data_IF_902979890231
#
_entry.id   IF_902979890231
#
_cell.length_a   1.000
_cell.length_b   1.000
_cell.length_c   1.000
_cell.angle_alpha   90.00
_cell.angle_beta   90.00
_cell.angle_gamma   90.00
#
_symmetry.space_group_name_H-M   'P 1'
#
loop_
_entity.id
_entity.type
_entity.pdbx_description
1 polymer ?
#
# COMPACT_ATOMS: atom_id res chain seq x y z
N UNK A 1 -15.29 -15.84 -3.39
CA UNK A 1 -14.49 -14.97 -4.09
C UNK A 1 -15.42 -13.61 -4.57
N UNK A 2 -14.88 -12.64 -3.57
CA UNK A 2 -15.04 -11.55 -4.30
C UNK A 2 -14.72 -10.80 -5.51
N UNK A 3 -15.65 -10.26 -6.32
CA UNK A 3 -14.34 -9.64 -7.28
C UNK A 3 -13.30 -8.94 -6.91
N UNK A 4 -12.27 -8.83 -7.30
CA UNK A 4 -11.52 -7.31 -7.10
C UNK A 4 -11.79 -6.37 -8.17
N UNK A 5 -12.17 -5.34 -7.52
CA UNK A 5 -12.43 -4.27 -8.95
C UNK A 5 -10.98 -3.33 -8.34
N UNK A 6 -11.12 -2.85 -9.63
CA UNK A 6 -10.33 -2.40 -10.27
C UNK A 6 -9.55 -0.73 -10.33
N UNK A 7 -8.46 -0.34 -10.29
CA UNK A 7 -8.83 1.48 -9.85
C UNK A 7 -9.12 1.98 -11.02
N UNK A 8 -10.50 2.84 -10.63
CA UNK A 8 -11.29 3.58 -12.06
C UNK A 8 -11.18 5.07 -11.53
N UNK A 9 -10.05 5.70 -12.22
CA UNK A 9 -9.92 7.04 -11.75
C UNK A 9 -11.13 7.64 -13.26
N UNK A 10 -12.30 7.38 -12.96
CA UNK A 10 -13.63 8.01 -14.14
C UNK A 10 -14.27 9.08 -13.00
N UNK A 11 -14.29 10.14 -13.45
CA UNK A 11 -14.74 11.37 -13.27
C UNK A 11 -16.07 11.58 -13.67
N UNK A 12 -17.13 12.09 -13.12
CA UNK A 12 -18.14 12.65 -13.64
C UNK A 12 -18.12 13.67 -12.87
N UNK A 13 -18.02 14.74 -13.87
CA UNK A 13 -17.76 16.44 -13.21
C UNK A 13 -19.29 17.07 -13.47
N UNK A 14 -19.44 17.83 -12.76
CA UNK A 14 -20.42 19.04 -13.51
C UNK A 14 -19.12 20.57 -13.19
N UNK A 15 -19.11 20.85 -14.25
CA UNK A 15 -18.22 21.98 -14.56
C UNK A 15 -19.02 23.40 -14.12
N UNK A 16 -18.82 24.03 -13.32
CA UNK A 16 -19.52 25.44 -13.18
C UNK A 16 -18.04 26.71 -13.29
N UNK A 17 -19.15 27.62 -14.40
CA UNK A 17 -17.85 28.73 -14.68
C UNK A 17 -16.56 28.29 -15.65
N UNK A 18 -16.62 28.55 -16.83
CA UNK A 18 -15.35 28.95 -17.60
C UNK A 18 -15.74 30.17 -18.07
N UNK A 19 -14.48 31.01 -17.71
CA UNK A 19 -14.53 32.70 -18.13
C UNK A 19 -13.71 32.75 -18.75
N UNK A 20 -14.12 32.47 -20.31
CA UNK A 20 -13.08 32.96 -21.47
C UNK A 20 -12.65 34.52 -21.65
N UNK A 21 -11.76 34.66 -21.95
CA UNK A 21 -11.19 35.87 -22.54
C UNK A 21 -10.54 36.21 -23.32
N UNK A 22 -11.04 36.55 -24.60
CA UNK A 22 -10.55 36.88 -26.02
C UNK A 22 -10.04 38.14 -25.79
N UNK A 23 -8.89 37.82 -26.78
CA UNK A 23 -8.08 38.90 -27.46
C UNK A 23 -8.18 38.83 -29.06
N UNK A 24 -9.53 39.74 -29.53
CA UNK A 24 -9.32 39.62 -30.98
C UNK A 24 -7.99 39.86 -31.91
N UNK A 25 -7.31 38.93 -32.12
CA UNK A 25 -5.65 38.90 -32.70
C UNK A 25 -6.03 38.42 -34.10
N UNK A 26 -6.40 38.99 -35.08
CA UNK A 26 -6.58 38.63 -36.21
C UNK A 26 -5.93 38.29 -37.40
N UNK A 27 -5.39 36.96 -37.41
CA UNK A 27 -4.46 36.64 -37.89
C UNK A 27 -4.77 37.16 -39.82
N UNK A 28 -4.06 37.89 -40.46
CA UNK A 28 -4.00 38.21 -41.61
C UNK A 28 -2.82 37.66 -42.34
N UNK A 29 -3.21 36.41 -42.94
CA UNK A 29 -1.94 36.34 -43.68
C UNK A 29 -3.03 35.34 -45.09
N UNK A 30 -2.99 35.80 -46.32
CA UNK A 30 -2.98 35.30 -47.54
C UNK A 30 -2.36 34.36 -47.69
N UNK A 31 -2.79 33.41 -47.59
CA UNK A 31 -2.67 32.33 -48.28
C UNK A 31 -3.85 31.20 -48.73
N UNK A 32 -4.81 30.93 -49.98
CA UNK A 32 -5.59 30.29 -49.85
C UNK A 32 -5.89 28.65 -49.67
N UNK A 33 -6.26 27.92 -48.74
CA UNK A 33 -7.17 26.75 -49.14
C UNK A 33 -8.27 26.22 -47.76
N UNK A 34 -9.21 26.22 -48.32
CA UNK A 34 -10.86 26.00 -47.98
C UNK A 34 -11.52 27.46 -47.58
N UNK A 35 -12.55 27.94 -48.24
CA UNK A 35 -13.24 28.67 -48.14
C UNK A 35 -15.03 28.34 -46.84
N UNK A 36 -13.85 28.51 -45.63
CA UNK A 36 -15.04 28.39 -44.45
C UNK A 36 -15.31 29.70 -43.83
N UNK A 37 -15.96 31.04 -43.93
CA UNK A 37 -16.00 32.41 -43.98
C UNK A 37 -15.79 32.40 -42.61
N UNK A 38 -14.74 32.37 -41.92
CA UNK A 38 -15.49 33.15 -40.24
C UNK A 38 -13.54 33.47 -39.69
N UNK A 39 -13.35 34.38 -39.48
CA UNK A 39 -12.31 34.89 -38.68
C UNK A 39 -11.81 33.98 -37.88
N UNK A 40 -10.78 33.44 -37.44
CA UNK A 40 -10.46 32.36 -36.38
C UNK A 40 -10.10 33.26 -34.89
N UNK A 41 -9.87 32.71 -33.71
CA UNK A 41 -9.93 34.03 -32.96
C UNK A 41 -9.37 32.59 -31.77
N UNK A 42 -8.67 32.95 -30.82
CA UNK A 42 -7.57 32.34 -30.12
C UNK A 42 -8.22 32.95 -28.31
N UNK A 43 -8.41 32.28 -27.49
CA UNK A 43 -9.38 32.20 -26.07
C UNK A 43 -7.91 31.17 -24.96
N UNK A 44 -8.52 32.30 -24.22
CA UNK A 44 -8.13 31.25 -22.87
C UNK A 44 -9.26 31.21 -21.93
N UNK A 45 -9.15 30.08 -20.88
CA UNK A 45 -10.48 29.95 -20.46
C UNK A 45 -9.63 29.06 -19.14
N UNK A 46 -10.43 29.09 -18.35
CA UNK A 46 -10.74 28.29 -16.40
C UNK A 46 -11.81 27.89 -16.14
N UNK A 47 -11.25 26.45 -16.17
CA UNK A 47 -12.44 25.39 -15.88
C UNK A 47 -12.42 25.07 -14.40
N UNK A 48 -13.61 25.69 -13.49
CA UNK A 48 -13.79 25.22 -11.86
C UNK A 48 -14.61 23.67 -12.36
N UNK A 49 -14.00 22.30 -11.70
CA UNK A 49 -14.53 21.08 -12.10
C UNK A 49 -14.29 20.40 -10.78
N UNK A 50 -15.03 20.62 -9.92
CA UNK A 50 -15.78 19.93 -8.43
C UNK A 50 -15.55 18.18 -8.84
N UNK A 51 -14.37 17.33 -8.47
CA UNK A 51 -14.08 16.16 -8.36
C UNK A 51 -14.36 15.28 -7.69
N UNK A 52 -15.46 14.78 -7.79
CA UNK A 52 -15.74 13.26 -6.71
C UNK A 52 -15.05 12.01 -7.00
N UNK A 53 -14.26 11.85 -5.74
CA UNK A 53 -13.47 10.87 -5.81
C UNK A 53 -14.36 9.11 -6.32
N UNK A 54 -13.96 8.63 -7.24
CA UNK A 54 -14.57 7.08 -7.33
C UNK A 54 -13.74 6.07 -7.43
N UNK A 55 -12.56 6.48 -6.52
CA UNK A 55 -11.65 5.58 -6.22
C UNK A 55 -12.59 4.37 -5.46
N UNK A 56 -12.02 3.42 -5.57
CA UNK A 56 -13.13 2.38 -4.87
C UNK A 56 -12.26 1.04 -4.66
N UNK A 57 -12.02 0.59 -3.67
CA UNK A 57 -11.27 -1.17 -3.67
C UNK A 57 -9.63 -0.86 -3.93
N UNK A 58 -9.46 0.18 -3.32
CA UNK A 58 -8.05 0.63 -3.40
C UNK A 58 -7.48 -0.53 -2.63
N UNK A 59 -5.88 -0.99 -3.32
CA UNK A 59 -5.25 -2.19 -2.65
C UNK A 59 -4.06 -1.85 -3.27
N UNK A 60 -3.22 -2.47 -2.35
CA UNK A 60 -1.75 -2.43 -2.15
C UNK A 60 -0.84 -3.84 -2.18
N UNK A 61 -0.13 -4.00 -3.23
CA UNK A 61 0.72 -5.43 -2.97
C UNK A 61 2.13 -5.43 -3.40
N UNK A 62 2.75 -6.29 -3.09
CA UNK A 62 4.33 -6.42 -3.38
C UNK A 62 4.22 -7.07 -5.05
N UNK A 63 4.78 -6.56 -6.18
CA UNK A 63 5.19 -7.47 -7.06
C UNK A 63 5.50 -8.81 -7.46
N UNK A 64 6.21 -9.25 -6.31
CA UNK A 64 6.30 -11.17 -6.65
C UNK A 64 4.82 -11.49 -6.00
N UNK A 65 3.81 -10.61 -5.31
CA UNK A 65 3.05 -11.50 -5.06
C UNK A 65 3.35 -12.17 -3.57
N UNK A 66 4.39 -11.92 -2.75
CA UNK A 66 4.51 -12.58 -1.73
C UNK A 66 3.68 -11.60 -0.46
N UNK A 67 3.14 -10.33 -0.84
CA UNK A 67 2.58 -9.50 0.44
C UNK A 67 0.87 -10.79 0.78
N UNK A 68 0.48 -10.86 2.06
CA UNK A 68 -0.32 -11.78 2.36
C UNK A 68 -1.12 -11.13 3.17
N UNK A 69 -0.93 -9.53 3.42
CA UNK A 69 -1.86 -8.84 4.12
C UNK A 69 -1.58 -7.74 4.30
N UNK A 70 -2.06 -6.41 4.13
CA UNK A 70 -1.84 -4.95 4.70
C UNK A 70 -1.98 -4.48 6.04
N UNK A 71 -1.18 -3.67 6.59
CA UNK A 71 -1.41 -3.25 8.06
C UNK A 71 -1.21 -1.98 7.87
N UNK A 72 -2.07 -1.20 8.34
CA UNK A 72 -2.20 0.50 8.96
C UNK A 72 -1.37 0.64 9.96
N UNK A 73 -0.28 1.79 9.91
CA UNK A 73 0.23 2.39 10.96
C UNK A 73 -0.38 2.48 11.95
N UNK A 74 -0.04 2.53 13.19
CA UNK A 74 -0.72 3.19 14.70
C UNK A 74 -0.10 4.43 14.91
N UNK A 75 -1.14 5.59 15.42
CA UNK A 75 -1.14 6.82 15.05
C UNK A 75 -0.14 7.01 16.80
N UNK A 76 0.93 7.54 16.54
CA UNK A 76 1.78 8.19 17.43
C UNK A 76 2.54 9.64 17.46
N UNK A 77 1.97 10.39 16.00
CA UNK A 77 2.17 11.66 16.95
C UNK A 77 3.61 12.03 16.66
N UNK A 78 4.43 11.11 16.05
CA UNK A 78 6.12 11.23 15.92
C UNK A 78 6.62 10.56 14.51
N UNK A 79 8.19 10.81 13.79
CA UNK A 79 8.20 10.06 12.90
C UNK A 79 8.10 8.77 12.86
N UNK A 80 7.46 8.16 11.65
CA UNK A 80 7.61 6.94 11.00
C UNK A 80 8.65 5.76 11.94
N UNK A 81 9.07 5.22 13.32
CA UNK A 81 9.75 4.04 14.01
C UNK A 81 9.33 2.97 13.34
N UNK A 82 10.06 2.15 12.54
CA UNK A 82 9.98 1.28 11.96
C UNK A 82 9.72 0.33 13.10
N UNK A 83 8.88 -0.13 13.78
CA UNK A 83 8.99 -0.72 15.31
C UNK A 83 7.69 -1.51 15.25
N UNK A 84 7.45 -3.06 15.56
CA UNK A 84 6.86 -3.81 15.63
C UNK A 84 5.59 -3.52 16.08
N UNK A 85 5.25 -3.05 17.21
CA UNK A 85 3.93 -2.64 17.68
C UNK A 85 3.42 -0.97 17.48
N UNK A 86 3.71 -0.82 16.30
CA UNK A 86 3.73 1.08 15.62
C UNK A 86 2.70 0.40 14.81
N UNK A 87 2.42 -1.11 14.41
CA UNK A 87 1.21 -1.38 13.44
C UNK A 87 0.58 -2.07 13.77
N UNK A 88 -1.39 -1.69 13.33
CA UNK A 88 -2.56 -2.36 13.67
C UNK A 88 -2.66 -3.51 13.31
N UNK A 89 -1.83 -4.65 13.57
CA UNK A 89 -2.33 -6.32 13.94
C UNK A 89 -3.30 -6.67 13.88
N UNK A 90 -4.90 -5.76 14.47
CA UNK A 90 -5.28 -6.24 14.41
C UNK A 90 -7.05 -6.03 13.46
N UNK A 91 -6.30 -5.20 12.02
CA UNK A 91 -7.39 -4.78 11.07
C UNK A 91 -6.10 -5.20 9.81
N UNK A 92 -6.20 -6.15 9.82
CA UNK A 92 -5.65 -6.78 8.21
C UNK A 92 -6.87 -6.24 7.48
N UNK A 93 -5.55 -6.11 5.99
CA UNK A 93 -6.22 -5.24 5.27
C UNK A 93 -7.64 -4.04 5.00
N UNK A 94 -7.37 -2.85 5.46
CA UNK A 94 -8.27 -1.56 6.02
C UNK A 94 -7.96 -1.53 4.49
N UNK A 95 -9.69 -0.68 4.75
CA UNK A 95 -10.43 -0.20 3.16
C UNK A 95 -9.66 1.53 3.20
N UNK A 96 -8.66 1.31 2.14
CA UNK A 96 -8.02 2.56 1.87
C UNK A 96 -9.06 3.35 1.32
N UNK A 97 -9.68 4.28 1.41
CA UNK A 97 -10.85 5.60 1.12
C UNK A 97 -10.13 6.67 1.03
N UNK A 98 -10.67 7.57 -0.69
CA UNK A 98 -10.40 8.96 -0.68
C UNK A 98 -11.27 10.02 -0.31
N UNK A 99 -10.85 11.10 0.09
CA UNK A 99 -12.05 12.34 0.05
C UNK A 99 -11.98 13.00 -1.38
N UNK A 100 -13.58 13.35 -1.54
CA UNK A 100 -13.87 14.41 -2.75
C UNK A 100 -12.89 15.70 -2.52
N UNK A 101 -12.21 15.57 -3.66
CA UNK A 101 -11.62 17.06 -4.38
C UNK A 101 -12.73 18.05 -4.35
N UNK A 102 -13.51 19.10 -3.43
CA UNK A 102 -14.37 20.00 -3.98
C UNK A 102 -13.79 21.89 -4.18
N UNK A 103 -12.52 21.54 -4.13
CA UNK A 103 -11.71 22.94 -3.84
C UNK A 103 -10.76 22.97 -5.03
N UNK A 104 -9.92 21.88 -5.55
CA UNK A 104 -8.34 21.73 -5.93
C UNK A 104 -8.79 21.17 -7.15
N UNK A 105 -10.18 21.43 -7.80
CA UNK A 105 -9.57 20.94 -9.44
C UNK A 105 -10.13 21.57 -10.32
N UNK A 106 -9.05 22.17 -11.03
CA UNK A 106 -9.04 23.43 -11.51
C UNK A 106 -8.37 23.22 -13.09
N UNK A 107 -8.59 23.44 -14.16
CA UNK A 107 -8.02 23.07 -15.24
C UNK A 107 -7.85 24.46 -16.07
N UNK A 108 -7.15 24.72 -17.14
CA UNK A 108 -6.59 25.88 -17.43
C UNK A 108 -7.02 25.64 -19.10
N UNK A 109 -7.20 26.25 -20.09
CA UNK A 109 -7.29 25.56 -20.89
C UNK A 109 -6.81 27.24 -21.93
N UNK A 110 -6.20 26.76 -23.41
CA UNK A 110 -6.37 27.81 -24.24
C UNK A 110 -6.95 27.09 -25.63
N UNK A 111 -7.57 27.73 -26.31
CA UNK A 111 -8.22 26.89 -27.41
C UNK A 111 -8.02 27.79 -28.58
N UNK A 112 -8.14 27.35 -29.63
CA UNK A 112 -8.54 28.34 -31.18
C UNK A 112 -9.73 27.71 -31.82
N UNK A 113 -10.89 29.28 -32.28
CA UNK A 113 -11.76 28.54 -32.50
C UNK A 113 -12.23 29.23 -34.33
N UNK A 114 -12.47 28.57 -35.30
CA UNK A 114 -12.84 28.97 -36.75
C UNK A 114 -14.69 28.43 -36.06
N UNK A 115 -15.39 29.45 -37.18
CA UNK A 115 -16.54 29.45 -37.37
C UNK A 115 -17.56 28.21 -35.77
N UNK A 116 -17.85 27.10 -36.09
CA UNK A 116 -18.57 26.40 -34.83
C UNK A 116 -17.65 25.45 -34.41
N UNK A 117 -16.63 25.16 -34.66
CA UNK A 117 -15.48 24.28 -34.41
C UNK A 117 -14.20 25.04 -33.35
N UNK A 118 -13.85 24.05 -32.48
CA UNK A 118 -13.08 24.69 -31.52
C UNK A 118 -11.87 23.75 -31.27
N UNK A 119 -10.74 23.83 -30.87
CA UNK A 119 -9.63 23.10 -30.56
C UNK A 119 -9.14 23.38 -29.58
N UNK A 120 -8.93 22.76 -28.66
CA UNK A 120 -8.60 23.28 -26.99
C UNK A 120 -7.67 22.49 -26.36
N UNK A 121 -6.47 22.71 -26.12
CA UNK A 121 -5.34 22.17 -25.18
C UNK A 121 -5.58 22.62 -23.40
N UNK A 122 -6.39 21.48 -22.76
CA UNK A 122 -6.43 21.62 -21.18
C UNK A 122 -5.18 20.86 -20.36
N UNK A 123 -5.14 21.37 -19.58
CA UNK A 123 -4.21 21.24 -18.55
C UNK A 123 -4.98 21.10 -17.14
N UNK A 124 -5.38 20.35 -16.53
CA UNK A 124 -5.99 19.50 -15.50
C UNK A 124 -5.23 19.23 -14.20
N UNK A 125 -5.31 19.87 -12.97
CA UNK A 125 -4.73 19.16 -11.64
C UNK A 125 -5.71 18.99 -10.46
N UNK A 126 -5.70 17.47 -10.22
CA UNK A 126 -6.80 16.96 -9.32
C UNK A 126 -5.52 16.12 -8.34
N UNK A 127 -6.28 16.59 -6.91
CA UNK A 127 -5.52 15.99 -5.59
C UNK A 127 -6.94 15.27 -4.54
N UNK A 128 -6.74 14.09 -4.41
CA UNK A 128 -7.47 12.99 -4.08
C UNK A 128 -6.91 12.95 -2.55
N UNK A 129 -7.29 13.00 -1.16
CA UNK A 129 -6.67 13.24 -0.10
C UNK A 129 -7.08 11.62 0.38
N UNK A 130 -6.60 10.83 1.19
CA UNK A 130 -6.63 10.04 1.82
C UNK A 130 -7.60 9.89 2.99
N UNK A 131 -8.61 9.16 3.58
CA UNK A 131 -9.20 9.18 4.10
C UNK A 131 -8.75 8.81 5.80
N UNK A 132 -8.91 9.10 6.76
CA UNK A 132 -8.04 8.58 7.78
C UNK A 132 -9.43 7.02 8.61
N UNK A 133 -8.63 5.99 8.58
CA UNK A 133 -9.08 4.40 8.68
C UNK A 133 -9.78 4.45 9.87
N UNK A 134 -9.53 5.41 10.59
CA UNK A 134 -10.39 5.74 12.03
C UNK A 134 -11.21 7.15 12.27
N UNK A 135 -11.87 6.77 11.88
CA UNK A 135 -13.13 8.43 11.52
C UNK A 135 -13.64 8.78 12.64
N UNK A 136 -13.45 9.69 13.37
CA UNK A 136 -13.68 10.52 14.56
C UNK A 136 -13.14 12.09 14.21
N UNK A 137 -13.29 12.93 12.82
CA UNK A 137 -13.77 14.04 12.69
C UNK A 137 -12.61 15.13 13.62
N UNK A 138 -11.39 14.74 13.41
CA UNK A 138 -10.24 16.33 13.71
C UNK A 138 -8.74 15.81 12.62
N UNK A 139 -8.22 16.67 11.48
CA UNK A 139 -7.11 16.37 11.41
C UNK A 139 -6.39 15.00 10.69
N UNK A 140 -6.57 14.82 9.37
CA UNK A 140 -5.55 13.81 8.91
C UNK A 140 -4.09 14.06 9.08
N UNK A 141 -3.83 13.32 10.35
CA UNK A 141 -1.93 12.93 10.89
C UNK A 141 -1.41 12.03 9.48
N UNK A 142 0.04 12.42 9.57
CA UNK A 142 0.44 11.47 8.00
C UNK A 142 1.02 10.28 8.78
N UNK A 143 0.71 9.82 10.11
CA UNK A 143 0.56 8.34 10.45
C UNK A 143 -0.56 7.22 9.82
N UNK A 144 -1.55 7.62 9.54
CA UNK A 144 -2.95 7.15 8.67
C UNK A 144 -2.60 6.96 6.93
N UNK A 145 -1.63 7.38 6.90
CA UNK A 145 -1.10 7.72 5.14
C UNK A 145 -0.23 6.22 4.84
N UNK A 146 0.43 5.56 5.93
CA UNK A 146 1.52 4.36 6.10
C UNK A 146 1.09 2.93 6.44
N UNK A 147 1.60 2.24 5.42
CA UNK A 147 1.04 0.80 5.27
C UNK A 147 2.05 -0.31 5.31
N UNK A 148 2.11 -1.28 6.15
CA UNK A 148 3.41 -2.52 6.18
C UNK A 148 2.57 -3.76 5.70
N UNK A 149 3.06 -4.20 4.22
CA UNK A 149 2.79 -4.85 3.63
C UNK A 149 3.44 -6.58 3.94
N UNK A 150 2.86 -7.06 4.80
CA UNK A 150 3.60 -8.22 5.70
C UNK A 150 3.50 -9.65 4.73
N UNK A 151 4.12 -10.49 5.07
CA UNK A 151 4.40 -11.71 4.42
C UNK A 151 3.86 -12.66 5.31
N UNK A 152 4.19 -13.96 4.73
CA UNK A 152 3.48 -15.59 5.40
C UNK A 152 4.16 -15.27 6.36
N UNK A 153 5.18 -15.13 7.31
CA UNK A 153 5.31 -15.91 8.43
C UNK A 153 4.55 -14.58 9.82
N UNK A 154 4.90 -13.33 9.66
CA UNK A 154 3.97 -12.57 10.31
C UNK A 154 2.49 -12.43 10.41
N UNK A 155 1.86 -12.90 9.12
CA UNK A 155 0.96 -12.77 8.90
C UNK A 155 0.45 -14.13 9.85
N UNK A 156 0.86 -15.61 9.17
CA UNK A 156 0.66 -16.29 9.93
C UNK A 156 0.63 -16.38 11.57
N UNK A 157 1.59 -15.80 12.33
CA UNK A 157 1.67 -15.76 13.84
C UNK A 157 0.38 -15.02 14.16
N UNK A 158 -0.18 -14.06 13.70
CA UNK A 158 -0.94 -13.48 13.84
C UNK A 158 -2.38 -13.80 13.84
N UNK A 159 -2.19 -14.76 12.75
CA UNK A 159 -3.68 -15.25 12.54
C UNK A 159 -3.94 -16.96 13.22
N UNK A 160 -2.73 -17.02 13.66
CA UNK A 160 -2.77 -18.54 14.27
C UNK A 160 -2.44 -19.67 13.22
N UNK A 161 -1.94 -19.53 12.02
CA UNK A 161 -1.75 -20.25 11.33
C UNK A 161 -0.57 -21.56 11.35
N UNK A 162 -0.92 -22.27 12.57
CA UNK A 162 0.15 -22.88 12.78
C UNK A 162 0.91 -23.99 11.71
N UNK A 163 0.06 -24.93 10.82
CA UNK A 163 0.71 -25.73 9.86
C UNK A 163 1.16 -24.90 9.14
N UNK A 164 1.08 -23.72 8.04
CA UNK A 164 1.55 -22.83 6.97
C UNK A 164 3.01 -22.12 7.66
N UNK A 165 2.31 -21.36 9.27
CA UNK A 165 3.79 -21.01 9.51
C UNK A 165 5.13 -22.11 9.93
N UNK A 166 4.90 -23.55 10.59
CA UNK A 166 5.25 -24.38 10.68
C UNK A 166 6.40 -25.00 9.40
N UNK A 167 5.63 -24.69 7.70
CA UNK A 167 6.17 -25.08 6.64
C UNK A 167 6.75 -24.06 5.96
N UNK A 168 6.73 -22.55 6.35
CA UNK A 168 7.23 -21.23 6.11
C UNK A 168 8.64 -21.12 6.98
N UNK A 169 8.68 -21.48 8.52
CA UNK A 169 9.63 -21.63 9.52
C UNK A 169 10.73 -22.92 8.76
N UNK A 170 10.07 -24.05 7.94
CA UNK A 170 11.43 -24.88 7.99
C UNK A 170 12.29 -24.62 6.68
N UNK A 171 11.78 -23.80 6.06
CA UNK A 171 12.20 -23.11 4.50
C UNK A 171 13.34 -21.58 5.18
N UNK A 172 13.33 -21.40 6.34
CA UNK A 172 13.87 -20.07 6.62
C UNK A 172 15.36 -20.41 6.63
N UNK A 173 16.39 -20.13 6.40
CA UNK A 173 17.55 -19.73 6.80
C UNK A 173 17.90 -19.97 8.20
N UNK A 174 19.01 -20.96 8.55
CA UNK A 174 19.60 -20.41 9.83
C UNK A 174 20.03 -19.57 10.40
N UNK A 175 20.89 -18.68 9.34
CA UNK A 175 21.10 -17.05 10.00
C UNK A 175 20.21 -16.59 10.35
N UNK A 176 19.02 -16.69 9.31
CA UNK A 176 17.89 -15.88 9.92
C UNK A 176 16.80 -15.69 10.97
N UNK A 177 16.83 -17.31 11.15
CA UNK A 177 16.00 -17.57 12.31
C UNK A 177 16.72 -17.31 13.84
N UNK A 178 18.20 -17.27 13.48
CA UNK A 178 19.22 -16.81 14.53
C UNK A 178 18.74 -15.87 14.76
N UNK A 179 19.13 -14.71 14.22
CA UNK A 179 18.84 -13.15 14.05
C UNK A 179 17.34 -12.64 14.63
N UNK A 180 16.52 -13.68 13.97
CA UNK A 180 15.18 -13.18 15.00
C UNK A 180 14.86 -13.59 16.26
N UNK A 181 15.72 -14.93 16.49
CA UNK A 181 15.68 -15.34 17.77
C UNK A 181 16.22 -14.59 19.10
N UNK A 182 17.65 -13.70 18.40
CA UNK A 182 18.26 -12.83 18.97
C UNK A 182 17.65 -11.45 19.13
N UNK A 183 16.97 -10.88 17.87
CA UNK A 183 16.03 -9.74 17.78
C UNK A 183 14.71 -9.95 19.28
N UNK A 184 14.21 -11.08 19.28
CA UNK A 184 13.17 -11.42 20.42
C UNK A 184 14.10 -11.25 21.44
N UNK A 185 14.71 -11.89 22.04
CA UNK A 185 15.92 -12.03 23.34
C UNK A 185 16.01 -10.60 24.03
N UNK A 186 16.89 -10.01 22.68
CA UNK A 186 16.82 -8.31 23.18
C UNK A 186 15.89 -7.94 23.53
N UNK A 187 14.23 -7.55 22.51
CA UNK A 187 13.46 -7.04 22.35
C UNK A 187 12.40 -7.56 24.22
N UNK A 188 12.47 -8.49 23.72
CA UNK A 188 11.51 -9.34 24.85
C UNK A 188 11.99 -10.37 25.79
N UNK A 189 13.31 -10.68 26.42
CA UNK A 189 13.40 -11.56 26.64
C UNK A 189 12.33 -12.86 27.17
N UNK A 190 11.06 -12.43 28.22
CA UNK A 190 10.58 -13.50 28.32
C UNK A 190 9.63 -14.21 27.40
N UNK A 191 9.74 -13.61 25.78
CA UNK A 191 8.71 -13.86 24.68
C UNK A 191 10.01 -15.07 24.63
N UNK A 192 11.08 -15.05 24.42
CA UNK A 192 12.50 -16.15 23.80
C UNK A 192 12.08 -17.31 25.20
N UNK A 193 11.88 -16.70 26.08
CA UNK A 193 11.53 -18.12 27.22
C UNK A 193 10.43 -18.67 26.84
N UNK A 194 9.53 -18.23 26.31
CA UNK A 194 8.14 -19.02 26.22
C UNK A 194 8.76 -20.06 24.96
N UNK A 195 9.13 -19.73 23.93
CA UNK A 195 9.33 -20.34 22.69
C UNK A 195 10.52 -21.49 22.98
N UNK A 196 10.26 -22.55 22.78
CA UNK A 196 11.12 -24.33 22.94
C UNK A 196 11.31 -24.52 24.44
N UNK A 197 10.43 -23.61 25.24
CA UNK A 197 9.71 -23.91 27.11
C UNK A 197 8.79 -25.15 27.32
N UNK A 198 9.40 -25.99 27.71
CA UNK A 198 8.91 -27.83 27.78
C UNK A 198 8.52 -28.14 29.24
N UNK A 199 9.00 -26.93 30.40
CA UNK A 199 9.06 -26.87 31.89
C UNK A 199 9.99 -27.95 32.52
N UNK A 200 10.09 -28.08 33.28
CA UNK A 200 10.78 -29.27 34.45
C UNK A 200 10.03 -30.58 34.74
N UNK A 201 10.52 -31.66 34.45
CA UNK A 201 10.04 -33.11 34.91
C UNK A 201 9.49 -32.81 36.06
N UNK A 202 8.21 -33.73 36.52
CA UNK A 202 7.59 -34.01 37.70
C UNK A 202 8.03 -35.18 38.65
N UNK A 203 9.09 -34.82 39.07
CA UNK A 203 9.78 -36.28 40.01
C UNK A 203 11.29 -36.89 39.24
N UNK A 204 11.52 -37.05 39.67
CA UNK A 204 12.75 -38.21 39.35
C UNK A 204 13.68 -38.37 38.13
N UNK A 205 14.99 -38.84 38.07
CA UNK A 205 15.32 -38.90 37.38
C UNK A 205 15.00 -38.54 35.48
N UNK A 206 14.53 -37.91 35.81
CA UNK A 206 14.05 -38.06 34.32
C UNK A 206 14.33 -36.35 33.30
N UNK A 207 14.29 -36.30 32.25
CA UNK A 207 14.77 -34.96 31.75
C UNK A 207 16.42 -34.72 31.27
N UNK A 208 16.65 -33.59 30.60
CA UNK A 208 18.77 -33.27 30.27
C UNK A 208 18.22 -32.58 31.68
N UNK A 209 19.86 -33.01 32.18
CA UNK A 209 20.50 -32.45 33.28
C UNK A 209 21.34 -30.87 32.59
N UNK A 210 21.93 -31.45 31.25
CA UNK A 210 22.42 -30.07 30.83
C UNK A 210 21.68 -29.12 30.10
N UNK A 211 22.94 -28.12 29.50
CA UNK A 211 22.64 -26.31 29.08
C UNK A 211 23.16 -27.08 27.11
N UNK A 212 22.02 -28.09 26.68
CA UNK A 212 22.73 -28.65 25.32
C UNK A 212 21.62 -27.94 24.73
N UNK A 213 22.69 -26.91 23.71
CA UNK A 213 21.75 -26.42 22.60
C UNK A 213 21.27 -27.94 21.59
N UNK A 214 20.35 -27.74 20.77
CA UNK A 214 19.65 -28.37 19.76
C UNK A 214 18.82 -28.97 20.23
N UNK A 215 17.93 -28.75 21.16
CA UNK A 215 17.07 -29.36 21.59
C UNK A 215 15.71 -28.41 22.19
N UNK A 216 14.36 -28.54 21.17
CA UNK A 216 13.41 -27.71 21.33
C UNK A 216 12.35 -28.27 21.91
N UNK A 217 12.20 -29.31 22.02
CA UNK A 217 11.43 -30.66 22.41
C UNK A 217 11.79 -31.24 23.77
N UNK A 218 12.91 -30.93 24.85
CA UNK A 218 13.39 -32.07 25.49
C UNK A 218 12.77 -31.07 26.58
N UNK A 219 12.86 -31.70 27.79
CA UNK A 219 12.12 -31.28 29.34
C UNK A 219 13.03 -31.06 30.50
N UNK A 220 13.26 -30.32 31.27
CA UNK A 220 14.75 -30.28 31.68
C UNK A 220 14.28 -31.31 33.55
N UNK A 221 15.89 -31.77 33.45
CA UNK A 221 15.47 -32.04 34.77
C UNK A 221 15.12 -31.65 35.69
N UNK A 222 14.05 -32.27 36.79
CA UNK A 222 13.53 -31.57 38.30
C UNK A 222 14.98 -30.65 38.61
N UNK A 223 16.17 -31.28 39.03
CA UNK A 223 17.39 -30.49 39.84
C UNK A 223 18.45 -30.19 38.51
N UNK A 224 17.54 -29.66 37.26
CA UNK A 224 18.54 -29.61 35.95
C UNK A 224 18.70 -28.13 35.91
N UNK A 225 19.61 -27.48 35.13
CA UNK A 225 20.01 -26.34 34.83
C UNK A 225 19.93 -26.53 32.87
N UNK A 226 19.32 -26.87 32.63
CA UNK A 226 18.91 -26.79 30.92
C UNK A 226 17.82 -25.51 30.51
N UNK A 227 18.74 -24.32 30.03
CA UNK A 227 18.19 -23.52 29.20
C UNK A 227 17.11 -23.28 28.25
N UNK A 228 15.95 -23.28 28.65
CA UNK A 228 14.78 -23.09 27.96
C UNK A 228 14.51 -22.03 27.09
N UNK A 229 14.71 -21.98 26.22
CA UNK A 229 14.43 -20.61 25.00
C UNK A 229 14.43 -21.12 23.78
N UNK A 230 14.06 -20.21 22.77
CA UNK A 230 14.42 -20.54 20.87
C UNK A 230 15.94 -19.99 21.12
N UNK A 231 16.67 -19.26 21.36
CA UNK A 231 18.17 -19.04 21.34
C UNK A 231 18.78 -20.13 21.75
N UNK A 232 18.59 -20.41 23.11
CA UNK A 232 19.58 -21.80 23.71
C UNK A 232 19.21 -22.81 22.94
N UNK A 233 17.86 -23.16 22.73
CA UNK A 233 17.51 -24.20 21.68
C UNK A 233 18.60 -24.55 20.22
N UNK A 234 18.50 -23.09 19.88
CA UNK A 234 19.33 -22.76 18.71
C UNK A 234 21.13 -23.06 18.70
N UNK A 235 21.15 -22.17 20.09
CA UNK A 235 22.83 -22.14 20.33
C UNK A 235 24.04 -22.06 19.09
N UNK A 236 25.26 -21.84 19.30
CA UNK A 236 25.93 -21.73 18.38
C UNK A 236 25.77 -22.58 16.98
N UNK A 237 25.31 -23.43 16.79
CA UNK A 237 25.36 -24.43 15.58
C UNK A 237 23.92 -24.16 14.96
N UNK A 238 23.15 -22.54 15.79
CA UNK A 238 21.71 -23.23 15.09
C UNK A 238 21.91 -22.55 13.60
N UNK A 239 22.68 -21.88 13.26
CA UNK A 239 22.91 -21.35 11.84
C UNK A 239 23.08 -22.74 10.89
N UNK A 240 24.00 -22.90 11.28
CA UNK A 240 23.97 -24.35 10.44
C UNK A 240 22.87 -25.53 10.37
N UNK A 241 22.13 -25.84 11.58
CA UNK A 241 21.51 -26.76 12.03
C UNK A 241 19.97 -26.95 11.80
N UNK A 242 19.70 -25.47 11.77
CA UNK A 242 18.32 -25.15 11.53
C UNK A 242 17.58 -25.77 10.27
N UNK A 243 16.47 -26.30 9.98
CA UNK A 243 14.96 -26.46 11.39
C UNK A 243 15.49 -27.64 12.43
N UNK A 244 16.58 -28.54 11.88
CA UNK A 244 17.05 -29.57 13.00
C UNK A 244 17.22 -28.93 14.17
N UNK A 245 16.70 -28.25 15.10
CA UNK A 245 17.22 -28.16 16.21
C UNK A 245 15.97 -29.04 17.69
N UNK A 246 15.67 -29.69 17.41
CA UNK A 246 14.80 -30.94 18.27
C UNK A 246 15.97 -32.16 18.22
N UNK A 247 15.50 -32.67 19.15
CA UNK A 247 17.10 -34.21 19.70
C UNK A 247 16.05 -35.30 19.29
N UNK A 248 17.23 -36.35 18.39
CA UNK A 248 16.73 -37.79 17.68
C UNK A 248 16.04 -38.62 18.11
N UNK A 249 16.22 -38.23 19.91
CA UNK A 249 15.44 -39.45 20.73
C UNK A 249 14.17 -39.43 20.77
N UNK A 250 13.29 -40.35 20.23
CA UNK A 250 11.77 -40.27 20.59
C UNK A 250 11.05 -40.13 21.70
N UNK A 251 11.42 -39.99 23.01
CA UNK A 251 11.15 -39.68 24.16
C UNK A 251 11.62 -38.21 24.25
N UNK A 252 10.66 -37.64 24.53
CA UNK A 252 11.07 -35.80 25.15
C UNK A 252 11.30 -36.26 26.85
N UNK A 253 11.07 -37.51 27.39
CA UNK A 253 11.61 -37.52 28.63
C UNK A 253 12.25 -38.22 28.69
N UNK A 254 13.85 -37.97 28.69
CA UNK A 254 14.71 -38.45 28.70
C UNK A 254 15.22 -39.09 29.62
N UNK A 255 15.69 -40.40 30.11
CA UNK A 255 16.16 -40.92 31.53
C UNK A 255 17.50 -40.66 32.04
N UNK A 256 17.67 -39.88 33.17
CA UNK A 256 18.75 -38.96 33.60
C UNK A 256 20.17 -39.09 33.80
N UNK A 257 20.44 -40.78 32.84
CA UNK A 257 21.69 -40.81 33.00
C UNK A 257 21.91 -41.44 31.41
N UNK A 258 21.39 -41.26 30.70
CA UNK A 258 21.04 -41.52 29.07
C UNK A 258 21.99 -40.30 28.57
N UNK A 259 23.19 -41.09 27.96
CA UNK A 259 24.43 -40.13 27.13
C UNK A 259 23.41 -40.04 25.68
N UNK A 260 22.35 -40.96 25.20
CA UNK A 260 21.92 -40.61 24.02
C UNK A 260 21.55 -39.71 23.58
N UNK A 261 20.96 -38.63 24.05
CA UNK A 261 21.30 -37.31 23.05
C UNK A 261 21.34 -36.97 22.13
N UNK A 262 20.37 -36.98 20.97
CA UNK A 262 21.49 -36.52 19.33
C UNK A 262 20.82 -35.21 19.14
N UNK A 263 21.52 -33.98 19.58
CA UNK A 263 21.29 -32.75 19.32
C UNK A 263 21.37 -32.58 17.77
N UNK A 264 20.43 -31.38 17.12
CA UNK A 264 20.04 -31.15 16.75
C UNK A 264 20.01 -32.53 14.86
N UNK A 265 18.86 -32.75 14.90
CA UNK A 265 18.63 -34.35 14.19
C UNK A 265 17.23 -34.29 13.63
N UNK A 266 16.55 -33.66 14.87
CA UNK A 266 14.71 -33.27 14.24
C UNK A 266 14.08 -32.26 13.91
N UNK A 267 13.06 -31.70 13.10
CA UNK A 267 13.06 -30.69 12.12
C UNK A 267 11.86 -30.17 13.80
N UNK A 268 11.97 -29.32 14.36
CA UNK A 268 11.60 -27.94 15.29
C UNK A 268 10.77 -27.14 14.67
N UNK A 269 10.64 -26.49 13.57
CA UNK A 269 9.71 -25.85 12.66
C UNK A 269 8.36 -25.86 13.50
N UNK A 270 7.77 -26.98 13.74
CA UNK A 270 6.46 -27.40 13.91
C UNK A 270 5.95 -27.21 15.51
N UNK A 271 7.24 -27.34 16.10
CA UNK A 271 7.46 -27.33 17.75
C UNK A 271 7.64 -25.50 17.82
N UNK A 272 8.34 -24.77 17.40
CA UNK A 272 8.38 -23.86 17.45
C UNK A 272 7.22 -22.84 16.81
N UNK A 273 6.64 -23.24 15.66
CA UNK A 273 5.26 -22.63 15.10
C UNK A 273 4.17 -23.33 16.37
N UNK A 274 3.77 -23.91 17.10
CA UNK A 274 3.13 -24.56 18.15
C UNK A 274 3.08 -23.20 19.35
N UNK A 275 4.92 -23.14 19.79
CA UNK A 275 5.23 -22.11 20.87
C UNK A 275 4.60 -20.41 20.38
N UNK A 276 5.13 -20.23 19.36
CA UNK A 276 4.66 -18.70 18.62
C UNK A 276 2.93 -18.31 18.30
N UNK A 277 2.01 -19.63 18.32
CA UNK A 277 0.85 -19.47 18.05
C UNK A 277 0.01 -19.49 19.52
N UNK A 278 0.72 -19.40 20.12
CA UNK A 278 0.43 -19.96 21.76
C UNK A 278 0.45 -18.28 22.65
N UNK A 279 1.45 -17.67 22.19
CA UNK A 279 1.36 -16.36 22.44
C UNK A 279 0.48 -15.65 22.47
N UNK A 280 0.10 -14.72 23.82
CA UNK A 280 -0.69 -13.67 23.66
C UNK A 280 -1.15 -12.88 23.05
N UNK A 281 -1.99 -11.85 22.51
CA UNK A 281 -2.24 -11.39 21.61
C UNK A 281 -1.15 -10.16 21.48
N UNK A 282 -0.74 -9.49 22.22
CA UNK A 282 0.34 -8.69 22.22
C UNK A 282 1.85 -8.81 22.05
N UNK A 283 1.99 -10.02 22.50
CA UNK A 283 3.24 -11.18 22.25
C UNK A 283 3.45 -11.28 20.88
N UNK A 284 2.51 -11.82 20.40
CA UNK A 284 2.28 -12.37 18.99
C UNK A 284 2.36 -10.65 17.86
N UNK A 285 1.91 -10.10 18.25
CA UNK A 285 2.28 -8.28 17.46
C UNK A 285 3.66 -8.16 16.88
N UNK A 286 4.14 -8.13 18.31
CA UNK A 286 5.36 -7.93 18.30
C UNK A 286 6.57 -9.06 17.71
N UNK A 287 6.47 -10.00 17.97
CA UNK A 287 7.14 -10.83 16.99
C UNK A 287 6.43 -10.97 15.57
N UNK A 288 5.53 -10.74 15.25
CA UNK A 288 5.10 -10.65 13.77
C UNK A 288 5.96 -9.50 13.30
N UNK A 289 5.63 -8.34 13.87
CA UNK A 289 7.05 -7.28 13.15
C UNK A 289 8.37 -7.41 13.37
N UNK A 290 8.89 -8.50 14.34
CA UNK A 290 10.44 -8.74 14.59
C UNK A 290 10.53 -9.47 12.95
N UNK A 291 9.59 -10.68 13.07
CA UNK A 291 9.83 -11.44 11.49
C UNK A 291 9.78 -11.00 10.62
N UNK A 292 8.89 -9.60 10.18
CA UNK A 292 8.80 -8.66 9.21
C UNK A 292 10.02 -8.00 8.96
N UNK A 293 10.91 -7.61 9.60
CA UNK A 293 11.87 -7.22 10.16
C UNK A 293 13.12 -7.32 9.86
N UNK A 294 13.30 -8.90 10.33
CA UNK A 294 14.22 -10.07 10.44
C UNK A 294 14.79 -10.87 9.14
N UNK A 295 13.62 -11.83 9.11
CA UNK A 295 13.33 -12.75 7.99
C UNK A 295 12.86 -12.21 7.02
N UNK A 296 11.80 -11.60 6.54
CA UNK A 296 10.85 -11.24 5.51
C UNK A 296 10.89 -10.17 4.86
N UNK A 297 11.57 -9.13 5.31
CA UNK A 297 12.09 -7.89 5.06
C UNK A 297 10.49 -6.56 4.45
N UNK A 298 9.71 -6.33 5.43
CA UNK A 298 8.69 -6.17 5.25
C UNK A 298 8.68 -4.51 4.74
N UNK A 299 8.12 -4.63 3.30
CA UNK A 299 7.61 -3.19 2.61
C UNK A 299 6.92 -1.73 3.19
N UNK A 300 7.30 -1.10 3.07
CA UNK A 300 6.50 0.37 3.91
C UNK A 300 5.88 1.19 2.59
N UNK A 301 5.28 1.61 2.55
CA UNK A 301 4.15 2.33 1.61
C UNK A 301 3.34 3.63 2.31
N UNK A 302 4.22 4.68 1.61
CA UNK A 302 3.48 6.22 2.08
C UNK A 302 2.52 6.46 1.34
N UNK A 303 0.98 6.28 1.61
CA UNK A 303 -0.11 6.75 0.54
C UNK A 303 -1.01 7.77 1.04
N UNK A 304 -0.07 9.53 0.67
CA UNK A 304 -1.02 10.71 1.31
C UNK A 304 -2.17 10.85 0.66
N UNK A 305 -1.88 10.68 -0.44
CA UNK A 305 -2.81 11.43 -1.49
C UNK A 305 -2.46 10.38 -3.01
N UNK A 306 -3.58 10.57 -3.74
CA UNK A 306 -4.07 10.19 -5.23
C UNK A 306 -4.01 11.72 -5.88
N UNK A 307 -2.36 11.71 -6.78
CA UNK A 307 -3.10 12.75 -7.24
C UNK A 307 -2.93 12.39 -9.12
N UNK A 308 -3.81 13.65 -9.80
CA UNK A 308 -3.69 13.76 -11.47
C UNK A 308 -3.36 14.90 -12.27
N UNK A 309 -2.08 14.59 -12.57
CA UNK A 309 -2.13 15.88 -13.65
C UNK A 309 -2.68 15.59 -15.09
N UNK A 310 -3.66 16.26 -15.32
CA UNK A 310 -4.48 15.38 -16.82
C UNK A 310 -4.01 16.52 -17.95
N UNK A 311 -3.41 16.20 -18.70
CA UNK A 311 -3.13 17.01 -20.51
C UNK A 311 -4.24 16.57 -21.60
N UNK A 312 -4.46 17.40 -22.48
CA UNK A 312 -5.69 16.91 -22.57
C UNK A 312 -6.12 17.76 -24.06
N UNK A 313 -6.14 17.27 -25.23
CA UNK A 313 -6.61 18.51 -26.50
C UNK A 313 -7.69 17.19 -27.00
N UNK A 314 -8.85 18.65 -27.06
CA UNK A 314 -10.30 18.14 -27.24
C UNK A 314 -10.70 19.08 -28.32
N UNK A 315 -11.42 18.26 -29.20
CA UNK A 315 -11.84 18.64 -30.30
C UNK A 315 -13.59 19.07 -29.91
N UNK A 316 -14.01 20.26 -30.50
CA UNK A 316 -15.41 20.79 -29.58
C UNK A 316 -16.12 21.37 -30.84
N UNK A 317 -17.13 21.23 -30.95
CA UNK A 317 -18.38 22.03 -31.71
C UNK A 317 -19.30 22.26 -31.48
N UNK A 318 -19.90 23.78 -31.64
CA UNK A 318 -20.77 24.70 -31.40
C UNK A 318 -22.08 24.47 -31.76
N UNK A 319 -23.06 23.55 -31.59
CA UNK A 319 -23.88 23.10 -32.20
C UNK A 319 -24.89 24.40 -32.21
N UNK A 320 -24.94 25.22 -33.18
CA UNK A 320 -25.84 26.85 -33.61
C UNK A 320 -27.29 26.30 -33.34
N UNK A 321 -28.30 26.97 -32.39
CA UNK A 321 -29.55 27.16 -31.99
C UNK A 321 -29.85 28.79 -32.44
N UNK A 322 -31.09 28.37 -34.00
CA UNK A 322 -31.47 30.22 -34.21
C UNK A 322 -32.68 30.42 -32.93
N UNK A 323 -32.38 31.30 -32.22
CA UNK A 323 -33.59 32.32 -31.80
C UNK A 323 -32.62 32.33 -29.77
N UNK A 324 -32.03 31.31 -28.90
CA UNK A 324 -31.65 31.27 -27.86
C UNK A 324 -30.33 32.06 -27.78
N UNK A 325 -29.83 33.02 -26.53
CA UNK A 325 -28.72 33.65 -25.91
C UNK A 325 -27.50 32.73 -25.61
N UNK A 326 -27.89 31.25 -25.76
CA UNK A 326 -27.19 29.90 -25.80
C UNK A 326 -26.94 29.15 -26.71
N UNK A 327 -25.92 28.42 -26.74
CA UNK A 327 -25.46 27.67 -27.80
C UNK A 327 -25.07 26.29 -26.94
N UNK A 328 -25.83 25.06 -27.40
CA UNK A 328 -25.06 24.10 -27.22
C UNK A 328 -23.41 23.77 -27.67
N UNK A 329 -23.19 22.86 -26.96
CA UNK A 329 -21.75 22.17 -27.38
C UNK A 329 -21.27 21.13 -26.89
N UNK A 330 -20.59 20.37 -28.32
CA UNK A 330 -19.91 18.77 -27.48
C UNK A 330 -18.49 18.88 -27.88
N UNK A 331 -17.84 18.43 -27.40
CA UNK A 331 -16.22 17.72 -27.11
C UNK A 331 -15.85 16.39 -27.06
N UNK A 332 -15.06 16.11 -27.76
CA UNK A 332 -14.57 14.66 -27.74
C UNK A 332 -12.84 14.82 -27.67
N UNK A 333 -11.95 14.63 -26.45
CA UNK A 333 -10.85 14.64 -26.20
C UNK A 333 -9.60 13.29 -26.09
N UNK A 334 -8.77 13.81 -26.36
CA UNK A 334 -7.43 12.12 -26.15
C UNK A 334 -6.15 12.79 -25.61
N UNK A 335 -5.51 12.69 -24.90
CA UNK A 335 -4.53 12.93 -23.94
C UNK A 335 -3.93 11.98 -22.89
N UNK A 336 -3.05 12.28 -21.64
CA UNK A 336 -2.96 11.41 -20.65
C UNK A 336 -2.97 12.29 -19.78
N UNK A 337 -3.09 11.48 -18.48
CA UNK A 337 -3.26 11.64 -17.10
C UNK A 337 -1.19 11.03 -16.24
N UNK A 338 -0.89 12.04 -16.08
CA UNK A 338 0.28 11.58 -14.59
C UNK A 338 -0.60 11.54 -13.55
N UNK A 339 -0.57 10.44 -12.94
CA UNK A 339 -1.06 9.95 -11.80
C UNK A 339 -0.14 9.62 -11.23
N UNK A 340 -0.09 10.23 -9.66
CA UNK A 340 1.05 10.47 -8.54
C UNK A 340 0.41 9.32 -6.87
N UNK A 341 0.61 8.18 -7.27
CA UNK A 341 -0.01 7.76 -5.96
C UNK A 341 1.21 7.53 -4.81
N UNK A 342 2.09 7.77 -4.81
CA UNK A 342 3.26 7.78 -3.68
C UNK A 342 4.35 8.75 -4.07
N UNK A 343 4.26 9.76 -3.02
CA UNK A 343 5.42 10.87 -3.22
C UNK A 343 6.97 10.51 -4.48
N UNK A 344 6.51 11.28 -5.10
CA UNK A 344 7.94 11.08 -6.12
C UNK A 344 7.68 10.48 -7.31
N UNK A 345 6.87 9.90 -7.27
CA UNK A 345 6.51 8.81 -8.30
C UNK A 345 5.44 9.30 -9.03
N UNK A 346 5.23 9.07 -10.50
CA UNK A 346 3.68 9.52 -11.73
C UNK A 346 4.40 8.69 -12.63
N UNK A 347 3.36 8.24 -12.54
CA UNK A 347 3.13 6.65 -13.86
C UNK A 347 2.34 7.77 -15.09
N UNK A 348 2.32 7.71 -16.43
CA UNK A 348 1.80 8.21 -17.37
C UNK A 348 0.76 7.13 -18.10
N UNK A 349 -0.31 8.00 -18.09
CA UNK A 349 -1.47 6.98 -18.30
C UNK A 349 -2.34 7.36 -19.31
N UNK A 350 -2.70 7.04 -20.56
CA UNK A 350 -3.33 7.40 -22.23
C UNK A 350 -4.81 7.87 -21.29
N UNK A 351 -5.64 8.85 -21.73
CA UNK A 351 -7.07 9.49 -21.08
C UNK A 351 -7.49 9.64 -21.93
N UNK A 352 -8.95 9.82 -22.34
CA UNK A 352 -9.90 10.45 -22.91
C UNK A 352 -11.03 10.94 -22.53
N UNK A 353 -11.57 11.84 -22.59
CA UNK A 353 -12.86 12.85 -22.27
C UNK A 353 -14.16 13.48 -23.43
N UNK A 354 -14.80 13.50 -22.88
CA UNK A 354 -16.21 13.60 -23.80
C UNK A 354 -16.41 14.70 -22.70
N UNK A 355 -16.81 15.86 -22.70
CA UNK A 355 -17.21 17.25 -22.23
C UNK A 355 -18.83 17.65 -23.32
N UNK A 356 -19.94 18.08 -22.48
CA UNK A 356 -21.02 18.27 -23.32
C UNK A 356 -21.57 19.22 -22.64
N UNK A 357 -22.68 20.28 -23.11
CA UNK A 357 -22.99 21.67 -22.04
C UNK A 357 -23.00 22.82 -23.14
N UNK A 358 -23.71 23.64 -22.48
CA UNK A 358 -24.27 25.21 -23.04
C UNK A 358 -22.97 25.97 -22.78
N UNK A 359 -22.99 27.09 -23.92
CA UNK A 359 -21.87 28.42 -23.73
C UNK A 359 -22.87 29.50 -23.55
N UNK A 360 -22.62 30.40 -22.82
CA UNK A 360 -23.75 31.55 -23.04
C UNK A 360 -22.97 33.19 -23.24
N UNK A 361 -22.57 33.81 -24.17
CA UNK A 361 -22.19 35.30 -24.44
C UNK A 361 -22.43 36.33 -23.16
N UNK A 362 -21.69 36.64 -22.12
CA UNK A 362 -21.61 37.51 -21.37
C UNK A 362 -21.62 38.70 -21.84
N UNK A 363 -20.22 39.04 -23.05
CA UNK A 363 -20.01 40.18 -24.03
C UNK A 363 -19.05 39.65 -24.80
N UNK A 364 -18.98 40.33 -26.24
CA UNK A 364 -18.36 39.84 -26.95
C UNK A 364 -16.63 39.50 -26.88
N UNK A 365 -16.28 39.52 -25.90
CA UNK A 365 -15.30 39.10 -25.34
C UNK A 365 -15.26 37.81 -24.96
N UNK A 366 -16.23 37.59 -23.86
CA UNK A 366 -16.38 37.19 -22.31
C UNK A 366 -17.62 36.18 -22.83
N UNK A 367 -17.30 34.45 -22.85
CA UNK A 367 -18.31 33.78 -22.86
C UNK A 367 -17.90 32.73 -21.65
N UNK A 368 -19.11 32.04 -20.85
CA UNK A 368 -19.60 31.50 -19.63
C UNK A 368 -19.91 30.00 -20.33
N UNK A 369 -19.35 29.10 -19.67
CA UNK A 369 -19.70 27.99 -20.19
C UNK A 369 -20.24 26.80 -18.98
N UNK A 370 -21.13 26.01 -19.15
CA UNK A 370 -21.74 24.89 -17.68
C UNK A 370 -22.12 23.81 -18.70
N UNK A 371 -21.61 23.27 -18.15
CA UNK A 371 -21.70 21.12 -18.30
C UNK A 371 -21.49 20.76 -18.33
N UNK A 372 -21.12 19.22 -18.13
CA UNK A 372 -20.68 17.92 -17.80
C UNK A 372 -19.88 17.74 -18.38
N UNK A 373 -18.86 16.41 -18.07
CA UNK A 373 -17.51 15.71 -18.48
C UNK A 373 -17.31 14.26 -18.04
N UNK A 374 -17.60 13.56 -18.53
CA UNK A 374 -16.91 12.19 -18.87
C UNK A 374 -15.27 12.38 -18.76
N UNK A 375 -14.48 12.43 -17.73
CA UNK A 375 -13.23 11.84 -17.86
C UNK A 375 -12.52 10.30 -17.67
N UNK A 376 -11.55 9.57 -18.17
CA UNK A 376 -11.22 8.17 -17.99
C UNK A 376 -10.35 8.18 -18.14
N UNK A 377 -9.22 7.69 -17.45
CA UNK A 377 -7.98 6.93 -17.69
C UNK A 377 -8.22 5.84 -18.17
N UNK A 378 -7.13 5.56 -19.54
CA UNK A 378 -7.53 4.19 -19.85
C UNK A 378 -6.22 3.09 -19.13
N UNK A 379 -6.71 1.74 -18.96
CA UNK A 379 -5.63 1.01 -18.20
C UNK A 379 -6.45 0.25 -17.49
N UNK A 380 -6.12 -1.23 -16.60
CA UNK A 380 -6.48 -2.28 -16.51
C UNK A 380 -6.49 -1.62 -14.84
N UNK A 381 -5.93 -0.15 -13.78
CA UNK A 381 -6.28 0.53 -13.04
C UNK A 381 -5.02 -0.20 -12.08
N UNK A 382 -3.78 -1.09 -12.64
CA UNK A 382 -2.81 -1.03 -11.92
C UNK A 382 -1.83 -0.27 -11.69
N UNK A 383 -1.21 0.07 -11.10
CA UNK A 383 0.04 1.63 -11.38
C UNK A 383 1.22 0.35 -10.58
N UNK A 384 2.23 -0.17 -11.08
CA UNK A 384 3.42 -0.74 -11.03
C UNK A 384 4.92 0.15 -10.83
N UNK A 385 5.86 -0.37 -10.06
CA UNK A 385 6.73 0.52 -9.67
C UNK A 385 7.00 1.61 -8.84
N UNK A 386 5.57 1.08 -8.03
CA UNK A 386 5.98 2.16 -7.53
C UNK A 386 7.02 1.79 -6.03
N UNK A 387 7.36 3.55 -5.85
CA UNK A 387 8.91 3.02 -4.19
C UNK A 387 8.40 2.87 -2.92
N UNK A 388 8.70 1.49 -2.45
CA UNK A 388 8.55 1.18 -1.46
C UNK A 388 10.06 1.35 -0.39
N UNK A 389 9.88 1.58 0.88
CA UNK A 389 10.90 1.70 1.57
C UNK A 389 10.70 0.35 2.82
N UNK A 390 12.05 -0.31 2.22
CA UNK A 390 12.02 -1.32 2.98
C UNK A 390 11.79 -1.17 4.75
N UNK A 391 11.43 -1.63 5.49
CA UNK A 391 11.92 -1.68 6.99
C UNK A 391 13.06 -1.80 7.18
N UNK A 392 14.17 -0.67 7.59
CA UNK A 392 15.97 -0.71 7.22
C UNK A 392 15.65 -1.84 8.32
N UNK A 393 16.38 -2.94 7.49
CA UNK A 393 18.05 -4.09 7.57
C UNK A 393 18.93 -2.51 8.06
N UNK A 394 18.82 -2.49 9.05
CA UNK A 394 19.54 -1.40 10.04
C UNK A 394 20.82 -0.99 9.31
N UNK A 395 20.73 0.10 8.82
CA UNK A 395 22.31 0.55 8.42
C UNK A 395 23.27 0.22 9.48
N UNK A 396 24.43 -0.44 9.30
CA UNK A 396 25.62 -0.51 9.93
C UNK A 396 25.69 0.96 10.04
N UNK A 397 26.27 1.36 11.21
CA UNK A 397 27.29 2.35 11.44
C UNK A 397 28.59 1.80 11.69
#
# INVERSE_FOLDING_TARGET
>A
MRSRSKLLLGSVMMSLAIVMAGNDVRAHDDVSALDTGGAGYFYIGLDYSPAFSKIRDFSIRESNGETKAVYPYLKDGKSVKLESHKFDWNTPDPRIGFKDNMLVAMEGSVGYGIGGARVELEIGYERFKTKGIRDSGSKEDEADTVYLLAKELAYDVVTGQTDNLAAALAKTSGKDIVQFANAVKITNSAIDGKICNRGKASGGSKGLSSSKAGSCDSIDKQSGSLEQSLTAALGDKGAEKWPKINNGTSDTTLNGNDTSSTPYTKDASATVAKDLVALNHDEKTIVAGLLAKTIEGGEVVEIRAVSSTSVMVNACYDLLSEGLGVVPYACVGLGGNFVGVVDGHITPKLAYRLKAGLSYQLSPEISAFAGGFYHRVVGDGVYDDLPAQLQCKSQKQ
#
